data_IF_151841308114
#
_entry.id   IF_151841308114
#
_cell.length_a   1.000
_cell.length_b   1.000
_cell.length_c   1.000
_cell.angle_alpha   90.00
_cell.angle_beta   90.00
_cell.angle_gamma   90.00
#
_symmetry.space_group_name_H-M   'P 1'
#
loop_
_entity.id
_entity.type
_entity.pdbx_description
1 polymer ?
#
# COMPACT_ATOMS: atom_id res chain seq x y z
N UNK A 1 -26.72 -57.01 0.21
CA UNK A 1 -25.88 -55.51 -1.09
C UNK A 1 -25.71 -54.11 -0.95
N UNK A 2 -27.08 -53.53 0.41
CA UNK A 2 -26.55 -52.46 0.68
C UNK A 2 -25.68 -52.31 1.69
N UNK A 3 -25.04 -52.92 2.43
CA UNK A 3 -24.51 -52.64 3.67
C UNK A 3 -22.60 -52.34 3.20
N UNK A 4 -22.46 -53.41 1.79
CA UNK A 4 -21.30 -53.10 1.14
C UNK A 4 -21.31 -51.98 0.00
N UNK A 5 -22.33 -51.30 -0.43
CA UNK A 5 -22.23 -49.77 -0.93
C UNK A 5 -22.23 -48.89 0.31
N UNK A 6 -22.46 -48.59 1.43
CA UNK A 6 -22.19 -47.84 2.68
C UNK A 6 -20.87 -47.78 2.95
N UNK A 7 -20.02 -49.02 2.56
CA UNK A 7 -18.99 -49.33 3.01
C UNK A 7 -18.15 -48.53 2.56
N UNK A 8 -18.24 -48.45 0.96
CA UNK A 8 -17.13 -48.20 -0.43
C UNK A 8 -17.78 -46.64 -0.33
N UNK A 9 -18.95 -46.05 0.00
CA UNK A 9 -18.98 -44.34 -0.48
C UNK A 9 -18.88 -44.40 1.05
N UNK A 10 -18.14 -44.32 2.37
CA UNK A 10 -17.67 -43.96 3.56
C UNK A 10 -16.13 -43.86 3.38
N UNK A 11 -15.54 -44.96 2.71
CA UNK A 11 -13.81 -45.00 2.20
C UNK A 11 -14.06 -44.08 1.29
N UNK A 12 -14.22 -43.58 0.25
CA UNK A 12 -14.57 -42.57 -0.62
C UNK A 12 -14.59 -41.20 -0.16
N UNK A 13 -15.23 -40.89 1.19
CA UNK A 13 -15.58 -39.96 1.46
C UNK A 13 -14.20 -39.65 2.50
N UNK A 14 -13.76 -40.85 3.24
CA UNK A 14 -12.78 -40.71 3.81
C UNK A 14 -11.48 -40.38 3.11
N UNK A 15 -11.33 -40.75 1.51
CA UNK A 15 -10.23 -40.59 1.33
C UNK A 15 -10.30 -39.48 0.70
N UNK A 16 -11.76 -38.86 0.35
CA UNK A 16 -11.76 -37.39 0.02
C UNK A 16 -11.19 -36.17 0.69
N UNK A 17 -11.63 -36.56 2.04
CA UNK A 17 -11.55 -35.45 3.13
C UNK A 17 -9.42 -35.90 3.19
N UNK A 18 -9.34 -37.11 3.60
CA UNK A 18 -8.05 -37.49 3.73
C UNK A 18 -7.24 -36.03 2.91
N UNK A 19 -7.28 -36.64 1.25
CA UNK A 19 -6.71 -35.64 0.34
C UNK A 19 -6.54 -34.11 0.29
N UNK A 20 -8.01 -33.47 0.84
CA UNK A 20 -8.23 -32.44 1.07
C UNK A 20 -7.33 -31.81 2.45
N UNK A 21 -7.38 -32.71 3.33
CA UNK A 21 -6.51 -32.19 4.34
C UNK A 21 -5.01 -32.55 4.32
N UNK A 22 -4.77 -33.41 3.36
CA UNK A 22 -3.49 -33.55 2.75
C UNK A 22 -3.02 -32.18 1.47
N UNK A 23 -3.58 -31.87 1.67
CA UNK A 23 -3.40 -30.54 0.12
C UNK A 23 -3.96 -29.29 1.38
N UNK A 24 -4.41 -28.95 2.59
CA UNK A 24 -4.31 -28.00 3.34
C UNK A 24 -3.23 -28.20 4.25
N UNK A 25 -3.32 -29.31 4.92
CA UNK A 25 -2.39 -29.17 5.58
C UNK A 25 -0.62 -29.48 5.38
N UNK A 26 -0.49 -30.20 4.27
CA UNK A 26 0.71 -30.34 3.62
C UNK A 26 1.27 -29.34 2.52
N UNK A 27 0.55 -28.46 2.58
CA UNK A 27 0.77 -27.34 1.23
C UNK A 27 1.69 -26.50 2.17
N UNK A 28 2.87 -26.54 2.03
CA UNK A 28 3.98 -25.98 2.11
C UNK A 28 4.12 -25.18 1.01
N UNK A 29 2.96 -24.91 0.42
CA UNK A 29 2.43 -24.05 -0.82
C UNK A 29 2.84 -22.68 -0.20
N UNK A 30 4.20 -22.12 -0.53
CA UNK A 30 4.57 -21.08 -1.34
C UNK A 30 3.48 -20.75 -2.40
N UNK A 31 2.06 -20.80 -1.81
CA UNK A 31 1.28 -19.85 -2.83
C UNK A 31 1.77 -18.41 -2.07
N UNK A 32 3.00 -17.93 -2.78
CA UNK A 32 3.54 -16.50 -2.93
C UNK A 32 2.09 -15.68 -3.04
N UNK A 33 1.43 -15.59 -1.88
CA UNK A 33 0.59 -14.25 -1.95
C UNK A 33 0.99 -13.60 -2.24
N UNK A 34 0.72 -13.03 -3.67
CA UNK A 34 0.84 -11.46 -4.81
C UNK A 34 0.92 -10.31 -3.54
N UNK A 35 0.13 -10.58 -2.69
CA UNK A 35 -0.18 -9.59 -1.47
C UNK A 35 0.43 -9.67 -0.33
N UNK A 36 1.01 -8.07 -0.23
CA UNK A 36 2.02 -7.80 0.83
C UNK A 36 3.34 -6.72 0.52
N UNK A 37 3.29 -5.92 0.82
CA UNK A 37 4.16 -4.82 0.89
C UNK A 37 5.70 -5.02 1.63
N UNK A 38 5.44 -5.61 2.73
CA UNK A 38 6.85 -6.42 3.85
C UNK A 38 7.49 -7.65 2.77
N UNK A 39 6.12 -8.00 1.97
CA UNK A 39 7.09 -9.23 0.80
C UNK A 39 8.19 -8.85 -0.02
N UNK A 40 7.95 -7.48 -0.26
CA UNK A 40 8.79 -7.07 -1.39
C UNK A 40 10.48 -7.10 -1.27
N UNK A 41 11.23 -7.81 -2.19
CA UNK A 41 12.61 -7.79 -1.96
C UNK A 41 13.21 -6.29 -1.30
N UNK A 42 13.80 -7.14 -0.81
CA UNK A 42 14.90 -5.61 -0.15
C UNK A 42 15.53 -4.56 -1.50
N UNK A 43 15.40 -3.18 -1.42
CA UNK A 43 15.81 -2.34 -2.13
C UNK A 43 14.73 -2.69 -3.30
N UNK A 44 13.75 -2.83 -3.27
CA UNK A 44 12.25 -3.14 -4.41
C UNK A 44 12.25 -1.35 -4.42
N UNK A 45 12.45 -1.03 -6.08
CA UNK A 45 12.17 0.24 -6.26
C UNK A 45 10.65 0.31 -6.46
N UNK A 46 10.12 2.32 -5.61
CA UNK A 46 8.62 2.20 -5.59
C UNK A 46 8.35 2.32 -6.75
N UNK A 47 7.46 1.96 -6.96
CA UNK A 47 6.29 2.67 -8.76
C UNK A 47 5.73 3.68 -8.42
N UNK A 48 6.37 4.31 -9.85
CA UNK A 48 5.98 6.03 -10.01
C UNK A 48 4.32 5.60 -10.07
N UNK A 49 3.22 6.52 -9.25
CA UNK A 49 2.34 7.22 -9.58
C UNK A 49 2.15 8.65 -9.34
N UNK A 50 0.94 8.84 -9.74
CA UNK A 50 0.35 10.35 -9.53
C UNK A 50 -0.79 10.35 -9.00
N UNK A 51 -1.74 10.70 -7.89
CA UNK A 51 -2.89 10.57 -7.48
C UNK A 51 -3.65 11.83 -7.23
N UNK A 52 -4.54 12.33 -7.01
CA UNK A 52 -5.56 13.36 -6.68
C UNK A 52 -5.38 13.83 -5.03
N UNK A 53 -4.88 15.16 -4.99
CA UNK A 53 -4.92 15.52 -3.77
C UNK A 53 -6.26 15.49 -2.65
N UNK A 54 -6.48 15.18 -2.00
CA UNK A 54 -8.10 15.08 -1.23
C UNK A 54 -8.25 16.43 -0.85
N UNK A 55 -7.76 17.46 -0.90
CA UNK A 55 -7.95 18.90 -0.78
C UNK A 55 -7.77 19.57 -1.78
N UNK A 56 -7.37 19.26 -3.17
CA UNK A 56 -7.23 19.93 -4.23
C UNK A 56 -8.57 20.14 -5.26
N UNK A 57 -8.29 20.64 -6.43
CA UNK A 57 -9.35 20.91 -7.42
C UNK A 57 -9.37 19.58 -8.41
N UNK A 58 -8.76 18.86 -8.59
CA UNK A 58 -8.72 18.29 -9.27
C UNK A 58 -9.71 16.90 -9.78
N UNK A 59 -10.94 17.12 -10.55
CA UNK A 59 -12.05 16.38 -10.86
C UNK A 59 -11.86 14.91 -11.40
N UNK A 60 -12.40 14.00 -11.35
CA UNK A 60 -12.03 12.74 -12.05
C UNK A 60 -11.24 11.81 -11.28
N UNK A 61 -10.43 10.89 -12.09
CA UNK A 61 -9.59 9.57 -11.47
C UNK A 61 -8.87 10.17 -12.56
N UNK A 62 -7.60 10.56 -11.48
CA UNK A 62 -6.66 11.37 -12.05
C UNK A 62 -5.37 9.89 -11.14
N UNK A 63 -5.45 9.07 -11.06
CA UNK A 63 -4.91 7.70 -10.43
C UNK A 63 -4.31 7.24 -11.51
N UNK A 64 -3.07 7.60 -11.68
CA UNK A 64 -2.04 7.52 -12.78
C UNK A 64 -1.33 6.51 -12.79
N UNK A 65 -1.26 5.06 -12.11
CA UNK A 65 -0.49 4.31 -11.58
C UNK A 65 0.30 3.50 -13.51
N UNK A 66 1.59 3.92 -13.37
CA UNK A 66 1.85 3.95 -14.79
C UNK A 66 2.64 2.34 -14.93
N UNK A 67 3.26 1.60 -14.13
CA UNK A 67 3.75 0.62 -13.82
C UNK A 67 2.95 -0.89 -13.90
N UNK A 68 1.58 -0.55 -13.46
CA UNK A 68 0.47 -1.60 -13.22
C UNK A 68 0.73 -2.16 -15.10
N UNK A 69 1.40 -1.34 -15.87
CA UNK A 69 1.05 -1.10 -17.55
C UNK A 69 1.90 -2.33 -18.15
N UNK A 70 3.55 -2.18 -16.49
CA UNK A 70 4.57 -3.35 -17.19
C UNK A 70 4.02 -4.31 -16.53
N UNK A 71 3.19 -4.94 -16.06
CA UNK A 71 2.38 -6.18 -15.92
C UNK A 71 1.87 -7.35 -17.03
N UNK A 72 2.40 -8.24 -17.54
CA UNK A 72 1.54 -8.92 -18.54
C UNK A 72 0.13 -9.24 -18.02
N UNK A 73 -0.15 -9.14 -16.85
CA UNK A 73 -1.42 -9.91 -16.40
C UNK A 73 -2.38 -8.89 -16.27
N UNK A 74 -2.20 -7.46 -16.65
CA UNK A 74 -3.20 -6.45 -16.55
C UNK A 74 -2.40 -5.53 -18.28
N UNK A 75 -3.35 -6.20 -19.14
CA UNK A 75 -3.50 -4.99 -20.20
C UNK A 75 -3.47 -4.17 -20.21
N UNK A 76 -2.64 -3.30 -20.62
CA UNK A 76 -2.19 -1.55 -20.77
C UNK A 76 -2.88 -1.32 -22.31
N UNK A 77 -4.58 -0.94 -22.80
CA UNK A 77 -4.46 -0.63 -24.14
C UNK A 77 -4.17 0.99 -23.99
N UNK A 78 -3.57 1.55 -25.02
CA UNK A 78 -2.89 2.52 -24.86
C UNK A 78 -1.61 3.21 -24.03
N UNK A 79 -1.02 2.28 -23.44
CA UNK A 79 -0.01 2.28 -22.75
C UNK A 79 0.92 3.59 -23.79
N UNK A 80 1.14 3.64 -24.76
CA UNK A 80 2.13 4.68 -25.64
C UNK A 80 1.62 5.93 -25.60
N UNK A 81 0.68 5.97 -24.64
CA UNK A 81 -0.54 7.49 -24.94
C UNK A 81 -0.40 7.63 -23.34
N UNK A 82 -0.48 7.30 -22.56
CA UNK A 82 -0.37 7.67 -21.40
C UNK A 82 0.86 8.51 -20.80
N UNK A 83 0.60 9.66 -19.92
CA UNK A 83 2.02 10.05 -19.95
C UNK A 83 2.45 9.53 -18.72
N UNK A 84 4.01 9.55 -18.16
CA UNK A 84 4.50 8.64 -17.15
C UNK A 84 3.84 9.61 -15.99
N UNK A 85 3.62 8.82 -15.04
CA UNK A 85 3.34 9.51 -13.35
C UNK A 85 4.16 11.01 -13.12
N UNK A 86 5.54 10.49 -13.25
CA UNK A 86 6.20 11.85 -12.54
C UNK A 86 6.08 12.98 -13.73
N UNK A 87 5.24 12.77 -14.65
CA UNK A 87 5.07 14.05 -15.58
C UNK A 87 3.71 14.91 -15.57
N UNK A 88 2.92 13.80 -14.79
CA UNK A 88 2.03 14.35 -14.62
C UNK A 88 1.72 16.05 -14.40
N UNK A 89 1.30 17.14 -14.77
CA UNK A 89 1.45 18.49 -13.93
C UNK A 89 0.91 18.82 -12.86
N UNK A 90 1.35 18.72 -11.64
CA UNK A 90 1.07 19.23 -10.39
C UNK A 90 0.11 19.39 -9.90
N UNK A 91 -0.55 20.32 -10.61
CA UNK A 91 -1.92 20.78 -10.81
C UNK A 91 -3.06 20.04 -9.94
N UNK A 92 -3.18 19.85 -8.50
CA UNK A 92 -4.28 19.06 -7.69
C UNK A 92 -3.65 17.67 -7.92
N UNK A 93 -2.61 17.31 -8.52
CA UNK A 93 -1.90 16.19 -8.21
C UNK A 93 -0.54 15.60 -7.35
N UNK A 94 -1.05 14.88 -6.86
CA UNK A 94 0.47 14.23 -5.48
C UNK A 94 1.23 13.61 -6.68
N UNK A 95 2.48 13.53 -7.11
CA UNK A 95 3.17 12.68 -7.35
C UNK A 95 4.27 12.26 -6.79
N UNK A 96 4.47 11.00 -6.41
CA UNK A 96 5.46 10.11 -5.75
C UNK A 96 6.76 10.69 -5.73
N UNK A 97 7.48 11.09 -7.05
CA UNK A 97 8.18 11.16 -7.44
C UNK A 97 8.53 12.32 -6.89
N UNK A 98 7.81 13.23 -7.00
CA UNK A 98 8.39 14.93 -6.42
C UNK A 98 8.59 14.74 -4.58
N UNK A 99 8.48 13.59 -3.76
CA UNK A 99 8.24 13.00 -2.72
C UNK A 99 9.77 11.88 -2.46
N UNK A 100 10.11 11.88 -3.30
CA UNK A 100 11.71 10.98 -3.14
C UNK A 100 13.29 12.01 -3.33
N UNK A 101 12.86 13.26 -2.79
CA UNK A 101 13.98 13.84 -2.88
C UNK A 101 14.54 13.38 -1.38
N UNK A 102 13.84 13.14 -0.53
CA UNK A 102 13.87 13.01 0.89
C UNK A 102 13.41 11.07 1.50
N UNK A 103 13.64 11.02 2.70
CA UNK A 103 13.32 9.44 3.09
C UNK A 103 11.45 9.65 3.14
N UNK A 104 10.94 8.54 2.59
CA UNK A 104 9.59 9.23 2.52
C UNK A 104 8.49 7.73 3.59
N UNK A 105 7.84 7.92 4.24
CA UNK A 105 6.45 7.26 4.67
C UNK A 105 5.53 7.47 3.88
N UNK A 106 5.14 6.62 3.01
CA UNK A 106 3.35 6.05 2.69
C UNK A 106 3.06 5.55 3.59
N UNK A 107 1.84 6.25 4.56
CA UNK A 107 0.49 5.37 4.86
C UNK A 107 -0.74 4.98 3.86
N UNK A 108 -1.19 3.52 4.18
CA UNK A 108 -2.07 3.44 2.85
C UNK A 108 -3.20 3.38 4.10
N UNK A 109 -4.57 3.80 3.82
CA UNK A 109 -5.50 3.57 4.79
C UNK A 109 -6.98 3.53 4.22
N UNK A 110 -7.65 3.23 4.61
CA UNK A 110 -9.58 3.06 4.35
C UNK A 110 -10.35 3.20 5.42
N UNK A 111 -11.29 3.58 4.88
CA UNK A 111 -12.45 4.16 6.84
C UNK A 111 -13.54 2.35 7.06
N UNK A 112 -13.11 1.60 6.54
CA UNK A 112 -14.04 0.38 6.84
C UNK A 112 -13.00 -0.49 7.47
N UNK A 113 -13.54 -0.61 9.04
CA UNK A 113 -13.09 -2.03 9.42
C UNK A 113 -11.62 -1.01 10.25
N UNK A 114 -11.57 -1.24 11.65
CA UNK A 114 -10.08 -1.25 12.41
C UNK A 114 -10.50 0.48 12.54
N UNK A 115 -9.38 0.49 13.18
CA UNK A 115 -8.91 2.00 13.58
C UNK A 115 -8.44 2.97 12.34
N UNK A 116 -7.93 2.49 11.32
CA UNK A 116 -6.77 2.73 10.35
C UNK A 116 -7.67 4.86 10.01
N UNK A 117 -8.28 5.26 10.15
CA UNK A 117 -8.78 6.59 9.96
C UNK A 117 -7.93 7.40 11.60
N UNK A 118 -8.13 6.78 12.54
CA UNK A 118 -7.64 7.17 13.99
C UNK A 118 -5.64 6.95 14.04
N UNK A 119 -5.38 6.06 13.12
CA UNK A 119 -3.97 6.02 12.97
C UNK A 119 -3.81 7.51 12.24
N UNK A 120 -4.43 7.94 11.09
CA UNK A 120 -4.06 8.86 10.27
C UNK A 120 -3.76 9.99 11.28
N UNK A 121 -4.55 9.89 12.64
CA UNK A 121 -4.19 11.41 13.31
C UNK A 121 -2.69 11.07 14.23
N UNK A 122 -2.27 9.54 14.51
CA UNK A 122 -1.08 9.25 14.59
C UNK A 122 0.22 9.68 13.54
N UNK A 123 -0.01 9.67 12.27
CA UNK A 123 0.68 10.09 11.21
C UNK A 123 0.90 11.55 10.92
N UNK A 124 -0.38 12.17 11.12
CA UNK A 124 -0.05 13.68 11.27
C UNK A 124 0.64 14.01 12.21
N UNK A 125 0.51 13.68 13.37
CA UNK A 125 1.45 14.15 15.02
C UNK A 125 2.51 13.53 14.45
N UNK A 126 2.96 12.49 13.87
CA UNK A 126 4.41 12.68 13.37
C UNK A 126 5.16 13.12 12.18
N UNK A 127 4.32 13.39 11.41
CA UNK A 127 4.40 14.36 10.25
C UNK A 127 5.05 15.23 10.88
N UNK A 128 4.08 16.15 11.50
CA UNK A 128 4.74 17.11 11.81
C UNK A 128 5.55 17.55 12.77
N UNK A 129 6.24 16.81 13.36
CA UNK A 129 7.36 16.50 14.06
C UNK A 129 8.80 16.55 13.15
N UNK A 130 8.60 15.47 12.01
CA UNK A 130 9.40 15.62 11.04
C UNK A 130 9.74 16.02 9.65
N UNK A 131 8.55 17.01 9.58
CA UNK A 131 8.64 18.10 8.60
C UNK A 131 9.46 18.69 8.36
N UNK A 132 9.91 18.69 6.92
CA UNK A 132 11.75 19.18 6.31
C UNK A 132 12.58 18.12 6.68
N UNK A 133 12.11 17.17 7.28
CA UNK A 133 13.62 15.70 7.15
C UNK A 133 13.09 14.69 6.61
N UNK A 134 11.45 14.45 6.54
CA UNK A 134 11.01 12.89 6.26
C UNK A 134 9.80 13.37 5.02
N UNK A 135 9.50 13.06 3.85
CA UNK A 135 8.27 13.17 3.37
C UNK A 135 7.36 12.18 3.70
N UNK A 136 6.01 12.11 3.85
CA UNK A 136 5.05 11.96 4.68
C UNK A 136 3.90 12.07 2.97
N UNK A 137 2.96 10.85 2.75
CA UNK A 137 2.00 10.93 2.25
C UNK A 137 0.69 10.10 2.68
N UNK A 138 -0.16 10.74 3.25
CA UNK A 138 -1.27 9.56 3.57
C UNK A 138 -2.10 9.30 2.22
N UNK A 139 -2.61 8.35 2.18
CA UNK A 139 -2.94 7.37 0.74
C UNK A 139 -4.38 6.60 1.43
N UNK A 140 -5.24 7.19 0.80
CA UNK A 140 -6.50 6.58 0.92
C UNK A 140 -6.49 6.08 -0.48
N UNK A 141 -6.84 4.28 -0.10
CA UNK A 141 -6.86 3.17 -1.24
C UNK A 141 -8.34 2.73 -1.29
N UNK A 142 -9.49 3.56 -1.23
CA UNK A 142 -11.07 3.06 -1.61
C UNK A 142 -11.85 3.85 -1.10
N UNK A 143 -12.05 5.22 -0.40
CA UNK A 143 -12.73 5.75 -0.31
C UNK A 143 -13.11 6.62 -1.45
N UNK A 144 -14.32 7.65 -1.55
CA UNK A 144 -14.57 8.72 -2.28
C UNK A 144 -13.93 9.67 -2.11
N UNK A 145 -13.55 10.76 -3.00
CA UNK A 145 -12.93 12.44 -2.93
C UNK A 145 -13.39 13.02 -1.47
N UNK A 146 -14.76 12.97 -1.57
CA UNK A 146 -15.31 14.06 -0.51
C UNK A 146 -15.07 13.24 0.81
N UNK A 147 -15.15 12.10 0.75
CA UNK A 147 -15.68 11.68 1.98
C UNK A 147 -13.97 11.71 3.09
N UNK A 148 -12.83 12.02 1.56
CA UNK A 148 -11.53 12.01 2.51
C UNK A 148 -11.33 13.19 2.57
N UNK A 149 -12.16 13.96 1.81
CA UNK A 149 -11.59 15.82 2.23
C UNK A 149 -12.67 16.08 3.69
N UNK A 150 -13.49 15.34 3.77
CA UNK A 150 -14.29 15.35 4.91
C UNK A 150 -13.56 15.46 6.01
N UNK A 151 -12.99 14.25 5.59
CA UNK A 151 -11.69 13.70 7.02
C UNK A 151 -10.97 14.26 7.23
N UNK A 152 -10.43 15.19 6.14
CA UNK A 152 -8.94 16.20 6.42
C UNK A 152 -9.52 17.61 7.42
N UNK A 153 -10.55 17.86 6.68
CA UNK A 153 -11.30 18.96 7.23
C UNK A 153 -11.38 18.53 8.85
N UNK A 154 -12.33 17.69 8.91
CA UNK A 154 -13.28 17.36 10.46
C UNK A 154 -11.87 17.48 10.84
N UNK A 155 -10.65 16.01 11.12
CA UNK A 155 -9.21 16.11 12.00
C UNK A 155 -8.32 17.05 12.07
N UNK A 156 -8.26 17.75 10.98
CA UNK A 156 -7.46 18.87 10.71
C UNK A 156 -5.73 18.35 10.78
N UNK A 157 -5.70 17.75 9.61
CA UNK A 157 -4.77 17.17 9.43
C UNK A 157 -3.51 17.93 8.02
N UNK A 158 -2.51 18.14 8.18
CA UNK A 158 -1.72 18.78 7.99
C UNK A 158 -0.57 18.39 6.46
N UNK A 159 -0.78 16.85 6.35
CA UNK A 159 0.37 16.10 5.82
C UNK A 159 -0.48 15.72 4.57
N UNK A 160 -0.18 15.42 3.28
CA UNK A 160 0.00 15.49 2.28
C UNK A 160 -1.19 14.23 2.08
N UNK A 161 -2.74 14.57 2.02
CA UNK A 161 -3.40 13.22 1.67
C UNK A 161 -3.91 13.20 0.40
N UNK A 162 -3.22 11.98 -0.28
CA UNK A 162 -3.86 11.79 -1.86
C UNK A 162 -5.28 10.65 -1.47
N UNK A 163 -5.74 10.36 -2.63
CA UNK A 163 -6.60 9.51 -2.67
C UNK A 163 -6.83 8.19 -3.95
N UNK A 164 -6.84 7.10 -4.13
CA UNK A 164 -6.69 5.93 -5.05
C UNK A 164 -7.79 5.45 -5.19
N UNK A 165 -9.04 5.79 -5.55
CA UNK A 165 -10.55 5.36 -5.73
C UNK A 165 -10.23 4.03 -6.67
N UNK A 166 -9.60 3.65 -7.47
CA UNK A 166 -9.58 2.53 -8.03
C UNK A 166 -9.14 1.68 -7.48
N UNK A 167 -8.51 2.03 -6.59
CA UNK A 167 -7.57 0.74 -6.22
C UNK A 167 -6.11 0.56 -6.98
N UNK A 168 -5.65 1.35 -8.08
CA UNK A 168 -4.33 1.20 -8.96
C UNK A 168 -3.45 1.19 -8.32
N UNK A 169 -2.52 2.18 -7.50
CA UNK A 169 -1.77 2.00 -6.53
C UNK A 169 -1.81 1.53 -5.57
N UNK A 170 -2.99 1.01 -5.08
CA UNK A 170 -2.89 0.05 -4.05
C UNK A 170 -3.10 -1.66 -4.28
N UNK A 171 -3.01 -1.86 -5.88
CA UNK A 171 -2.63 -3.16 -6.29
C UNK A 171 -1.12 -3.23 -6.56
N UNK A 172 -0.68 -1.53 -7.33
CA UNK A 172 0.99 -1.77 -7.22
C UNK A 172 1.55 -1.89 -5.91
N UNK A 173 1.11 -1.78 -5.28
CA UNK A 173 1.87 -1.33 -4.18
C UNK A 173 1.90 -2.74 -3.07
N UNK A 174 0.80 -3.75 -3.58
CA UNK A 174 0.17 -4.90 -2.82
C UNK A 174 -0.30 -5.07 -1.87
N UNK A 175 -1.11 -3.98 -1.48
CA UNK A 175 -1.92 -3.86 0.00
C UNK A 175 -3.12 -3.80 -0.83
N UNK A 176 -3.32 -4.70 0.91
CA UNK A 176 -5.07 -5.25 0.89
C UNK A 176 -5.76 -4.80 2.39
N UNK A 177 -4.60 -4.29 3.20
CA UNK A 177 -4.86 -3.83 4.71
C UNK A 177 -4.27 -2.68 5.41
N UNK A 178 -5.19 -1.83 6.05
CA UNK A 178 -5.21 -0.90 6.46
C UNK A 178 -4.62 -1.08 8.47
N UNK A 179 -3.90 -0.10 8.80
CA UNK A 179 -2.75 0.70 7.77
C UNK A 179 -1.82 0.02 7.62
N UNK A 180 -1.46 -0.23 6.11
CA UNK A 180 0.03 -0.21 5.85
C UNK A 180 1.09 0.66 5.43
N UNK A 181 2.26 0.71 6.18
CA UNK A 181 3.40 1.50 5.36
C UNK A 181 4.29 1.21 5.01
N UNK A 182 4.94 2.15 3.84
CA UNK A 182 5.60 2.30 3.56
C UNK A 182 7.10 2.88 3.83
N UNK A 183 8.43 2.73 3.97
CA UNK A 183 9.39 3.33 4.50
C UNK A 183 10.64 3.29 3.03
N UNK A 184 11.31 4.35 2.73
CA UNK A 184 11.72 4.36 1.72
C UNK A 184 12.57 5.77 1.92
N UNK A 185 13.71 4.98 0.89
CA UNK A 185 15.35 5.64 1.07
C UNK A 185 15.01 6.91 0.30
N UNK A 186 15.44 8.07 0.18
CA UNK A 186 15.72 8.89 -1.06
C UNK A 186 16.21 8.44 -2.36
N UNK A 187 15.32 8.77 -3.00
CA UNK A 187 15.75 7.91 -4.45
C UNK A 187 14.13 6.91 -4.73
N UNK A 188 13.34 6.60 -3.50
CA UNK A 188 12.21 5.94 -4.05
C UNK A 188 12.42 4.61 -3.64
N UNK A 189 13.62 3.98 -2.99
CA UNK A 189 14.08 2.48 -3.10
C UNK A 189 13.40 2.02 -1.47
N UNK A 190 12.65 0.82 -1.43
CA UNK A 190 11.80 0.33 -0.13
C UNK A 190 12.70 -0.19 1.10
N UNK A 191 12.90 0.82 2.22
CA UNK A 191 13.86 0.11 2.91
C UNK A 191 13.08 -0.88 4.34
N UNK A 192 11.71 -0.24 4.08
CA UNK A 192 11.18 -1.51 5.11
C UNK A 192 9.74 -1.20 4.92
N UNK A 193 8.78 -2.41 5.26
CA UNK A 193 7.29 -2.19 5.09
C UNK A 193 6.83 -2.51 7.10
N UNK A 194 5.81 -1.85 7.10
CA UNK A 194 4.93 -2.30 8.41
C UNK A 194 3.08 -2.45 7.93
N UNK A 195 2.94 -3.27 8.73
CA UNK A 195 1.30 -3.93 8.96
C UNK A 195 0.63 -3.91 10.01
N UNK A 196 -0.41 -3.21 10.23
CA UNK A 196 -1.28 -2.93 11.72
C UNK A 196 -1.41 -1.46 12.29
N UNK A 197 -1.43 -1.48 13.30
CA UNK A 197 -1.62 -0.21 14.18
C UNK A 197 -0.49 0.28 15.11
N UNK A 198 -0.17 1.05 14.96
CA UNK A 198 1.18 1.62 15.71
C UNK A 198 1.13 3.20 16.49
N UNK A 199 1.26 3.01 17.82
CA UNK A 199 1.60 4.61 18.28
C UNK A 199 2.74 5.43 17.50
N UNK A 200 2.12 6.52 18.17
CA UNK A 200 3.47 7.97 17.54
C UNK A 200 5.13 7.10 18.28
N UNK A 201 4.59 6.61 19.08
CA UNK A 201 6.05 6.24 19.65
C UNK A 201 7.34 5.65 18.88
N UNK A 202 6.28 5.20 18.07
CA UNK A 202 6.61 3.72 17.89
C UNK A 202 6.79 3.86 15.80
N UNK A 203 6.16 4.78 15.48
CA UNK A 203 6.36 5.41 14.63
C UNK A 203 7.40 6.21 14.35
N UNK A 204 7.84 7.23 15.43
CA UNK A 204 8.80 8.31 15.06
C UNK A 204 10.00 7.32 15.45
N UNK A 205 9.79 5.94 16.28
CA UNK A 205 11.10 5.31 16.31
C UNK A 205 11.77 4.54 14.53
N UNK A 206 10.21 4.50 13.68
CA UNK A 206 10.49 3.51 12.76
C UNK A 206 10.90 4.82 11.54
N UNK A 207 10.42 5.85 11.96
CA UNK A 207 11.54 7.62 11.21
C UNK A 207 12.77 7.55 11.94
N UNK A 208 12.90 7.60 13.05
CA UNK A 208 14.62 7.63 13.38
C UNK A 208 15.57 6.66 12.94
N UNK A 209 14.80 5.22 12.79
CA UNK A 209 15.74 3.80 11.99
C UNK A 209 15.97 4.28 10.53
N UNK A 210 15.02 4.54 9.97
CA UNK A 210 15.03 5.06 8.18
C UNK A 210 15.72 6.34 8.29
N UNK A 211 15.68 7.29 9.22
CA UNK A 211 16.83 8.40 8.80
C UNK A 211 18.13 7.64 9.11
N UNK A 212 18.41 6.90 10.21
CA UNK A 212 19.90 6.15 10.46
C UNK A 212 19.82 5.47 9.64
N UNK A 213 19.19 4.96 8.82
CA UNK A 213 19.81 3.73 7.76
C UNK A 213 19.84 5.06 5.85
N UNK A 214 19.27 5.76 6.08
CA UNK A 214 19.53 6.93 4.95
C UNK A 214 21.15 7.67 5.04
N UNK A 215 21.26 7.85 6.74
CA UNK A 215 22.73 8.43 6.18
C UNK A 215 23.88 7.15 6.33
N UNK A 216 23.26 6.04 6.86
CA UNK A 216 24.57 4.74 6.53
C UNK A 216 25.16 5.10 4.95
N UNK A 217 23.71 4.73 4.21
CA UNK A 217 23.55 4.63 2.99
C UNK A 217 24.10 5.68 1.87
N UNK A 218 24.39 6.59 2.16
CA UNK A 218 24.86 7.92 1.96
C UNK A 218 26.20 7.77 2.32
N UNK A 219 26.82 6.97 3.35
CA UNK A 219 28.66 7.01 3.62
C UNK A 219 29.34 5.32 2.81
N UNK A 220 28.24 4.78 2.55
CA UNK A 220 29.05 3.41 2.04
C UNK A 220 29.12 3.89 0.26
#
# INVERSE_FOLDING_TARGET
MRDRYSVIVGLIFLAVIVVAAINTLGGDGEGEGTLGLDRMPARWALPAFAVPAATGTLEGDANVAQDDCASSAIPCPHADRRDPACRIPPAGAIRVCDLFDRPLVISFWFDRGGECVEQQDVVDSVYRRYRGRVNFLSLDIRNDRDAVRDLVGERGWEMPVGYDRDGAVSALYRVGVCPTFAYAYPGGTLQSAGIGEIGAAELSARVEDLLAATRRAERS
#
